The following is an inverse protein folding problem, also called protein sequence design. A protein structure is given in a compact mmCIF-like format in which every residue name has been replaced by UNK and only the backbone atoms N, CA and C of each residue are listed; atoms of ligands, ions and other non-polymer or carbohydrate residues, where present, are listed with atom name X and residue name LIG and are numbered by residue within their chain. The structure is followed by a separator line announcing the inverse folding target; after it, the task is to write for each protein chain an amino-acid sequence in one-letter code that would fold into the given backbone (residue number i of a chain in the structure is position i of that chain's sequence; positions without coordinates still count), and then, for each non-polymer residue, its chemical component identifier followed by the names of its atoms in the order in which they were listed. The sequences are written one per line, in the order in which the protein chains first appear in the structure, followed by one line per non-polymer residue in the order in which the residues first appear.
data_IF_775518614984
#
_entry.id   IF_775518614984
#
_cell.length_a   1.000
_cell.length_b   1.000
_cell.length_c   1.000
_cell.angle_alpha   90.00
_cell.angle_beta   90.00
_cell.angle_gamma   90.00
#
_symmetry.space_group_name_H-M   'P 1'
#
loop_
_entity.id
_entity.type
_entity.pdbx_description
1 polymer ?
#
# COMPACT_ATOMS: atom_id res chain seq x y z
N UNK A 1 25.11 7.89 -6.91
CA UNK A 1 23.06 7.35 -6.81
C UNK A 1 22.64 6.35 -7.81
N UNK A 2 22.17 5.42 -7.96
CA UNK A 2 21.59 3.59 -8.23
C UNK A 2 20.56 3.97 -8.01
N UNK A 3 19.81 3.95 -9.06
CA UNK A 3 18.68 3.36 -9.17
C UNK A 3 17.88 2.58 -9.85
N UNK A 4 17.10 1.29 -9.10
CA UNK A 4 16.29 0.17 -9.38
C UNK A 4 14.66 0.70 -9.87
N UNK A 5 14.32 -0.24 -10.69
CA UNK A 5 13.24 -0.75 -11.19
C UNK A 5 12.78 -1.79 -10.26
N UNK A 6 11.36 -1.74 -9.29
CA UNK A 6 11.42 -2.62 -8.52
C UNK A 6 9.82 -3.23 -9.14
N UNK A 7 9.34 -4.78 -9.15
CA UNK A 7 7.91 -5.06 -9.32
C UNK A 7 7.40 -6.36 -8.46
N UNK A 8 6.00 -6.14 -7.83
CA UNK A 8 5.54 -7.36 -7.25
C UNK A 8 4.92 -7.87 -8.10
N UNK A 9 4.66 -9.09 -7.52
CA UNK A 9 3.69 -9.97 -8.58
C UNK A 9 2.34 -9.51 -8.59
N UNK A 10 1.73 -8.80 -7.80
CA UNK A 10 0.32 -8.35 -8.37
C UNK A 10 0.58 -7.03 -9.24
N UNK A 11 1.37 -6.27 -9.81
CA UNK A 11 1.55 -5.67 -10.82
C UNK A 11 2.02 -4.41 -10.13
N UNK A 12 2.50 -4.13 -9.21
CA UNK A 12 2.88 -2.88 -8.93
C UNK A 12 4.25 -2.49 -8.98
N UNK A 13 4.65 -1.19 -9.04
CA UNK A 13 6.33 -0.67 -9.32
C UNK A 13 6.32 0.36 -8.45
N UNK A 14 7.96 0.53 -8.91
CA UNK A 14 8.69 1.58 -8.09
C UNK A 14 9.81 1.71 -8.11
N UNK A 15 10.76 2.81 -7.71
CA UNK A 15 12.16 2.88 -8.03
C UNK A 15 12.67 2.99 -6.61
N UNK A 16 13.78 2.55 -6.81
CA UNK A 16 14.64 2.11 -5.31
C UNK A 16 16.21 2.82 -5.41
N UNK A 17 16.09 3.86 -4.93
CA UNK A 17 17.38 4.43 -4.92
C UNK A 17 18.62 4.09 -3.98
N UNK A 18 19.95 3.94 -3.97
CA UNK A 18 21.00 3.90 -2.79
C UNK A 18 20.81 4.73 -1.79
N UNK A 19 20.41 6.05 -2.85
CA UNK A 19 21.23 7.73 -1.72
C UNK A 19 19.61 8.04 -1.73
N UNK A 20 19.33 9.14 -0.64
CA UNK A 20 18.14 10.04 -0.94
C UNK A 20 18.41 10.91 -2.20
N UNK A 21 17.12 10.83 -2.59
CA UNK A 21 16.74 12.40 -3.55
C UNK A 21 17.10 13.67 -3.03
N UNK A 22 18.00 14.51 -3.30
CA UNK A 22 18.05 15.75 -2.74
C UNK A 22 17.02 16.69 -2.69
N UNK A 23 16.10 16.16 -4.09
CA UNK A 23 14.90 17.24 -4.63
C UNK A 23 13.96 16.35 -4.14
N UNK A 24 12.42 16.74 -4.20
CA UNK A 24 11.37 15.94 -4.24
C UNK A 24 10.95 15.39 -5.58
N UNK A 25 10.65 14.35 -5.89
CA UNK A 25 9.49 13.93 -7.33
C UNK A 25 8.63 14.23 -7.16
N UNK A 26 8.26 15.43 -8.57
CA UNK A 26 6.77 15.73 -8.52
C UNK A 26 6.17 14.43 -9.76
N UNK A 27 6.76 13.74 -10.30
CA UNK A 27 6.52 12.70 -10.91
C UNK A 27 6.99 12.21 -12.08
N UNK A 28 7.40 11.01 -13.06
CA UNK A 28 7.81 10.15 -13.72
C UNK A 28 7.22 10.08 -14.74
N UNK A 29 7.84 10.80 -15.81
CA UNK A 29 7.90 11.05 -17.48
C UNK A 29 8.15 9.44 -17.76
N UNK A 30 7.12 8.36 -18.55
CA UNK A 30 7.90 7.30 -19.56
C UNK A 30 7.90 7.60 -21.26
N UNK A 31 8.37 6.94 -21.15
CA UNK A 31 9.01 6.96 -23.19
C UNK A 31 8.69 5.22 -23.67
N UNK A 32 7.57 5.20 -24.18
CA UNK A 32 7.25 3.50 -24.46
C UNK A 32 7.95 3.52 -25.88
N UNK A 33 8.62 4.18 -26.74
CA UNK A 33 9.28 4.35 -27.56
C UNK A 33 11.14 3.84 -27.37
N UNK A 34 11.37 4.26 -26.55
CA UNK A 34 12.59 4.24 -25.70
C UNK A 34 12.89 3.76 -24.96
N UNK A 35 12.01 3.08 -23.65
CA UNK A 35 11.83 2.43 -22.52
C UNK A 35 12.10 3.37 -21.44
N UNK A 36 12.67 4.55 -21.57
CA UNK A 36 13.35 5.37 -20.65
C UNK A 36 12.12 6.41 -19.79
N UNK A 37 13.20 6.46 -18.49
CA UNK A 37 12.10 7.34 -17.94
C UNK A 37 12.77 8.41 -17.64
N UNK A 38 12.12 9.51 -16.95
CA UNK A 38 12.66 10.81 -16.77
C UNK A 38 12.03 11.25 -15.39
N UNK A 39 12.59 11.63 -14.03
CA UNK A 39 12.33 12.01 -12.76
C UNK A 39 12.16 13.27 -12.70
N UNK A 40 10.82 13.53 -12.92
CA UNK A 40 10.68 15.14 -12.91
C UNK A 40 10.51 15.89 -11.57
N UNK A 41 11.51 16.90 -10.84
CA UNK A 41 11.61 17.41 -9.84
C UNK A 41 10.36 18.41 -9.40
N UNK A 42 10.24 18.90 -7.81
CA UNK A 42 9.17 19.68 -7.57
C UNK A 42 9.52 21.29 -8.12
N UNK A 43 10.90 21.29 -8.46
CA UNK A 43 11.59 22.73 -9.04
C UNK A 43 11.78 22.97 -10.45
N UNK A 44 11.44 22.14 -11.60
CA UNK A 44 11.48 21.88 -12.85
C UNK A 44 12.68 21.63 -13.64
N UNK A 45 13.62 20.69 -12.58
CA UNK A 45 14.74 20.04 -12.61
C UNK A 45 14.08 18.30 -13.36
N UNK A 46 15.11 17.74 -13.30
CA UNK A 46 14.89 17.00 -13.87
C UNK A 46 15.68 16.06 -14.26
N UNK A 47 15.98 14.54 -13.77
CA UNK A 47 17.01 13.61 -14.23
C UNK A 47 16.77 12.16 -14.64
N UNK A 48 17.57 12.30 -16.21
CA UNK A 48 17.31 11.10 -16.82
C UNK A 48 18.05 9.78 -16.33
N UNK A 49 17.12 8.52 -16.57
CA UNK A 49 17.55 7.51 -15.84
C UNK A 49 18.20 6.84 -17.47
N UNK A 50 19.46 6.04 -17.39
CA UNK A 50 20.42 6.01 -18.20
C UNK A 50 20.49 4.50 -18.65
N UNK A 51 19.15 3.60 -18.09
CA UNK A 51 19.19 2.29 -18.45
C UNK A 51 17.54 2.36 -18.70
N UNK A 52 16.97 2.08 -19.92
CA UNK A 52 15.91 1.66 -20.34
C UNK A 52 15.06 0.75 -19.40
N UNK A 53 14.21 0.84 -19.32
CA UNK A 53 12.86 -0.71 -18.50
C UNK A 53 13.23 -1.87 -20.33
N UNK A 54 13.36 -2.83 -19.47
CA UNK A 54 12.58 -3.99 -20.24
C UNK A 54 11.36 -3.80 -20.84
N UNK A 55 11.42 -4.46 -22.11
CA UNK A 55 9.97 -4.42 -22.82
C UNK A 55 8.83 -4.74 -22.22
N UNK A 56 8.96 -6.26 -21.70
CA UNK A 56 8.32 -7.11 -20.88
C UNK A 56 7.49 -6.49 -19.85
N UNK A 57 8.13 -5.23 -19.06
CA UNK A 57 7.49 -4.84 -18.25
C UNK A 57 6.46 -3.60 -18.36
N UNK A 58 6.65 -3.37 -20.07
CA UNK A 58 5.27 -2.07 -20.24
C UNK A 58 3.69 -2.37 -20.04
N UNK A 59 3.56 -3.61 -20.37
CA UNK A 59 2.18 -4.01 -19.73
C UNK A 59 1.58 -3.37 -18.55
N UNK A 60 2.70 -4.02 -17.74
CA UNK A 60 2.81 -3.11 -15.98
C UNK A 60 2.57 -1.92 -15.77
N UNK A 61 3.83 -0.96 -16.25
CA UNK A 61 3.35 -0.27 -16.35
C UNK A 61 2.24 0.46 -17.12
N UNK A 62 1.69 0.49 -18.11
CA UNK A 62 0.55 0.96 -18.53
C UNK A 62 -0.55 0.74 -17.49
N UNK A 63 -0.73 0.03 -16.57
CA UNK A 63 -1.66 -0.04 -15.62
C UNK A 63 -1.32 1.05 -14.78
N UNK A 64 -0.33 1.35 -14.59
CA UNK A 64 0.19 1.72 -13.22
C UNK A 64 0.33 3.22 -12.91
N UNK A 65 -0.95 4.04 -12.42
CA UNK A 65 -1.52 5.07 -12.53
C UNK A 65 -0.27 6.10 -11.18
N UNK A 66 0.42 5.19 -10.64
CA UNK A 66 1.44 6.03 -9.33
C UNK A 66 2.44 4.41 -9.71
N UNK A 67 4.03 5.49 -8.66
CA UNK A 67 4.86 4.71 -9.02
C UNK A 67 5.12 5.07 -7.67
N UNK A 68 5.95 3.87 -6.80
CA UNK A 68 6.04 4.20 -5.38
C UNK A 68 7.55 4.50 -5.43
N UNK A 69 8.57 5.50 -4.59
CA UNK A 69 9.52 5.90 -4.78
C UNK A 69 10.10 5.62 -3.17
N UNK A 70 11.31 5.03 -3.26
CA UNK A 70 12.18 4.66 -2.09
C UNK A 70 13.59 5.14 -2.26
N UNK A 71 14.66 5.48 -1.10
CA UNK A 71 15.57 5.63 -1.23
C UNK A 71 16.36 4.53 0.63
N UNK A 72 16.93 3.90 0.25
CA UNK A 72 18.14 3.12 0.86
C UNK A 72 19.36 3.59 1.48
N UNK A 73 19.66 3.97 3.06
CA UNK A 73 21.04 4.26 3.19
C UNK A 73 20.83 3.89 4.35
N UNK A 74 21.91 2.97 4.51
CA UNK A 74 22.20 2.14 5.66
C UNK A 74 21.72 1.24 6.55
N UNK A 75 20.83 0.37 5.12
CA UNK A 75 20.26 -0.73 4.92
C UNK A 75 18.73 -0.49 6.26
N UNK A 76 18.59 0.88 5.62
CA UNK A 76 17.34 1.28 5.99
C UNK A 76 16.87 2.52 5.04
N UNK A 77 15.08 2.00 5.00
CA UNK A 77 14.45 3.13 4.22
C UNK A 77 14.53 4.60 4.77
N UNK A 78 15.00 5.73 3.75
CA UNK A 78 15.17 6.73 4.46
C UNK A 78 14.17 7.45 3.86
N UNK A 79 14.00 7.45 2.70
CA UNK A 79 12.87 8.19 2.18
C UNK A 79 11.79 7.13 1.32
N UNK A 80 10.10 7.62 1.65
CA UNK A 80 9.33 6.57 1.01
C UNK A 80 7.85 7.45 0.72
N UNK A 81 7.35 7.73 -0.31
CA UNK A 81 6.77 7.93 -0.50
C UNK A 81 6.21 7.40 -2.55
N UNK A 82 4.75 8.44 -3.14
CA UNK A 82 4.64 7.70 -4.34
C UNK A 82 4.33 9.00 -5.35
N UNK A 83 4.46 8.82 -6.46
CA UNK A 83 4.54 10.08 -7.62
C UNK A 83 3.46 9.59 -8.81
N UNK A 84 2.84 10.77 -9.42
CA UNK A 84 1.92 9.65 -10.44
C UNK A 84 3.52 9.33 -11.42
N UNK A 85 2.99 8.13 -12.46
CA UNK A 85 3.84 8.46 -13.92
C UNK A 85 3.14 8.10 -15.20
N UNK A 86 3.44 9.53 -15.83
CA UNK A 86 2.72 9.78 -16.78
C UNK A 86 3.52 9.39 -18.08
N UNK A 87 2.61 9.39 -19.52
CA UNK A 87 3.83 8.80 -20.97
C UNK A 87 3.64 10.10 -21.44
N UNK A 88 4.63 10.11 -21.71
CA UNK A 88 5.49 11.08 -22.90
C UNK A 88 4.61 10.83 -24.26
N UNK A 89 3.98 9.90 -24.81
CA UNK A 89 3.60 9.19 -26.15
C UNK A 89 2.02 9.64 -26.09
N UNK A 90 1.66 9.77 -25.21
CA UNK A 90 -0.15 9.56 -24.54
C UNK A 90 -0.43 10.61 -23.94
N UNK A 91 -0.63 11.82 -24.28
CA UNK A 91 -1.43 13.29 -23.75
C UNK A 91 -2.65 12.88 -23.05
N UNK A 92 -3.41 12.25 -23.67
CA UNK A 92 -4.67 11.70 -23.04
C UNK A 92 -4.88 11.14 -21.96
N UNK A 93 -3.89 10.05 -21.82
CA UNK A 93 -3.61 9.91 -20.18
C UNK A 93 -3.61 10.96 -19.26
N UNK A 94 -3.05 11.50 -19.01
CA UNK A 94 -2.84 12.20 -18.32
C UNK A 94 -4.42 13.15 -17.76
N UNK A 95 -5.45 13.26 -18.35
CA UNK A 95 -6.45 13.98 -18.03
C UNK A 95 -7.14 12.24 -16.73
N UNK A 96 -6.71 11.46 -16.93
CA UNK A 96 -7.11 10.58 -15.94
C UNK A 96 -6.38 10.67 -14.70
N UNK A 97 -5.24 11.04 -14.63
CA UNK A 97 -4.47 11.38 -13.41
C UNK A 97 -4.67 12.28 -12.49
N UNK A 98 -5.78 13.50 -13.43
CA UNK A 98 -6.56 14.53 -12.61
C UNK A 98 -7.44 14.36 -11.09
N UNK A 99 -7.82 12.81 -11.29
CA UNK A 99 -8.61 12.30 -10.20
C UNK A 99 -8.43 11.12 -9.38
N UNK A 100 -6.96 10.95 -9.55
CA UNK A 100 -5.46 9.71 -9.00
C UNK A 100 -5.45 10.90 -8.02
N UNK A 101 -5.15 10.48 -6.11
CA UNK A 101 -5.29 10.76 -5.31
C UNK A 101 -4.07 9.63 -5.04
N UNK A 102 -3.05 10.06 -4.03
CA UNK A 102 -2.27 9.26 -3.40
C UNK A 102 -2.80 8.31 -2.84
N UNK A 103 -2.82 7.08 -2.32
CA UNK A 103 -3.07 6.18 -1.58
C UNK A 103 -3.02 6.72 0.13
N UNK A 104 -4.09 6.72 0.91
CA UNK A 104 -3.94 6.95 2.28
C UNK A 104 -2.84 6.16 2.78
N UNK A 105 -2.39 6.43 3.81
CA UNK A 105 -1.10 5.94 4.48
C UNK A 105 0.28 5.46 3.45
N UNK A 106 1.19 6.49 3.21
CA UNK A 106 1.76 5.66 2.06
C UNK A 106 2.95 5.33 2.56
N UNK A 107 3.43 5.98 4.28
CA UNK A 107 4.48 4.59 4.28
C UNK A 107 4.14 3.35 4.72
N UNK A 108 2.82 2.61 5.08
CA UNK A 108 2.53 1.54 4.75
C UNK A 108 2.19 1.04 3.43
N UNK A 109 1.58 1.62 2.58
CA UNK A 109 1.83 1.36 1.23
C UNK A 109 3.12 1.12 0.69
N UNK A 110 3.78 1.56 1.50
CA UNK A 110 5.42 1.22 0.84
C UNK A 110 6.13 0.18 1.04
N UNK A 111 6.21 0.45 2.67
CA UNK A 111 6.13 -1.39 3.30
C UNK A 111 5.50 -2.54 2.66
N UNK A 112 4.26 -2.95 2.19
CA UNK A 112 3.62 -3.62 1.59
C UNK A 112 4.61 -4.25 0.14
N UNK A 113 4.61 -2.91 -0.74
CA UNK A 113 5.17 -2.36 -1.66
C UNK A 113 6.50 -3.65 -2.00
N UNK A 114 7.53 -2.56 -1.30
CA UNK A 114 8.89 -3.44 -0.81
C UNK A 114 9.02 -4.75 -0.59
N UNK A 115 8.24 -5.09 0.63
CA UNK A 115 8.43 -6.78 1.08
C UNK A 115 7.78 -7.48 -0.23
N UNK A 116 7.30 -7.23 -1.16
CA UNK A 116 6.17 -7.76 -1.94
C UNK A 116 6.95 -8.17 -3.37
N UNK A 117 8.49 -7.13 -3.27
CA UNK A 117 8.96 -7.27 -5.02
C UNK A 117 9.59 -8.47 -4.99
N UNK A 118 9.24 -9.05 -6.22
CA UNK A 118 9.94 -10.14 -6.50
C UNK A 118 10.89 -10.05 -8.07
N UNK A 119 11.02 -8.36 -8.40
CA UNK A 119 11.96 -8.60 -9.19
C UNK A 119 12.41 -7.36 -9.31
N UNK A 120 13.75 -6.77 -9.75
CA UNK A 120 14.42 -5.78 -9.76
C UNK A 120 14.96 -5.40 -11.16
N UNK A 121 15.44 -4.63 -11.94
CA UNK A 121 15.94 -3.83 -12.95
C UNK A 121 16.81 -2.93 -12.54
N UNK A 122 17.81 -2.49 -13.12
CA UNK A 122 18.52 -1.69 -13.18
C UNK A 122 18.41 -0.64 -14.13
N UNK A 123 17.92 0.67 -13.50
CA UNK A 123 17.68 1.94 -14.40
C UNK A 123 18.61 3.05 -14.29
N UNK A 124 19.27 3.43 -13.90
CA UNK A 124 20.26 4.06 -13.40
C UNK A 124 21.55 3.82 -12.80
N UNK A 125 22.58 3.99 -13.31
CA UNK A 125 23.80 3.46 -12.65
C UNK A 125 24.84 5.14 -12.79
N UNK A 126 25.41 5.55 -11.81
CA UNK A 126 26.14 7.06 -11.70
C UNK A 126 27.46 6.22 -12.55
N UNK A 127 28.17 4.92 -12.84
CA UNK A 127 28.81 5.06 -13.11
C UNK A 127 28.97 3.01 -14.53
N UNK A 128 28.25 3.36 -15.19
CA UNK A 128 27.76 2.26 -16.27
C UNK A 128 28.62 1.59 -16.99
N UNK A 129 30.17 1.62 -16.23
CA UNK A 129 31.45 1.06 -16.83
C UNK A 129 31.95 0.16 -15.39
N UNK A 130 31.61 0.15 -14.46
CA UNK A 130 31.65 -0.90 -13.37
C UNK A 130 30.58 -1.85 -13.30
N UNK A 131 31.56 -2.97 -13.81
CA UNK A 131 30.92 -4.29 -13.63
C UNK A 131 30.19 -4.81 -12.08
N UNK A 132 30.77 -3.79 -11.13
CA UNK A 132 30.65 -4.57 -9.65
C UNK A 132 29.08 -3.69 -9.17
N UNK A 133 28.71 -2.91 -10.31
CA UNK A 133 27.52 -2.11 -9.77
C UNK A 133 25.89 -2.44 -10.83
N UNK A 134 26.59 -3.31 -11.58
CA UNK A 134 25.12 -3.60 -12.60
C UNK A 134 24.42 -4.80 -11.47
N UNK A 135 24.86 -5.17 -10.76
CA UNK A 135 23.63 -6.01 -9.73
C UNK A 135 22.74 -5.10 -9.06
N UNK A 136 21.33 -5.39 -8.24
CA UNK A 136 20.44 -4.83 -7.52
C UNK A 136 21.03 -4.13 -6.71
N UNK A 137 20.51 -3.15 -6.50
CA UNK A 137 21.45 -1.94 -5.22
C UNK A 137 20.86 -2.74 -4.00
N UNK A 138 19.84 -3.52 -3.46
CA UNK A 138 19.95 -4.41 -2.22
C UNK A 138 20.84 -5.35 -2.00
N UNK A 139 21.54 -6.07 -3.24
CA UNK A 139 22.46 -7.34 -3.27
C UNK A 139 22.01 -7.96 -2.92
N UNK A 140 22.31 -8.87 -1.62
CA UNK A 140 21.62 -10.18 -1.00
C UNK A 140 20.54 -9.71 -0.29
N UNK A 141 20.50 -8.05 -0.07
CA UNK A 141 19.45 -8.09 1.32
C UNK A 141 18.05 -8.34 0.88
N UNK A 142 17.38 -9.09 1.54
CA UNK A 142 15.91 -9.34 0.74
C UNK A 142 15.17 -8.28 1.20
N UNK A 143 14.40 -8.18 0.29
CA UNK A 143 13.69 -6.68 0.81
C UNK A 143 12.39 -6.36 1.75
N UNK A 144 12.41 -7.62 2.41
CA UNK A 144 11.67 -7.44 3.56
C UNK A 144 12.45 -7.49 4.98
N UNK A 145 13.63 -7.33 4.79
CA UNK A 145 14.39 -6.90 6.19
C UNK A 145 14.78 -5.56 6.07
N UNK A 146 14.51 -4.98 4.81
CA UNK A 146 14.34 -3.39 5.16
C UNK A 146 13.73 -3.03 6.29
N UNK A 147 14.41 -1.74 7.33
CA UNK A 147 13.31 -1.29 8.34
C UNK A 147 13.13 0.31 7.49
N UNK A 148 12.28 0.63 8.04
CA UNK A 148 12.27 2.31 8.03
C UNK A 148 13.37 3.27 9.01
N UNK A 149 13.89 4.17 8.64
CA UNK A 149 14.68 5.22 9.46
C UNK A 149 13.80 5.66 10.86
N UNK A 150 14.50 6.22 11.68
CA UNK A 150 13.31 6.37 13.06
C UNK A 150 12.63 7.19 12.67
N UNK A 151 12.32 8.27 12.20
CA UNK A 151 11.74 9.44 11.75
C UNK A 151 10.54 9.29 10.58
N UNK A 152 10.72 7.95 9.91
CA UNK A 152 9.64 7.48 9.11
C UNK A 152 9.00 6.46 10.19
N UNK A 153 9.76 5.39 10.53
CA UNK A 153 9.17 4.44 11.63
C UNK A 153 8.26 4.96 12.64
N UNK A 154 7.90 5.93 13.32
CA UNK A 154 7.80 6.95 14.40
C UNK A 154 6.22 7.37 13.26
N UNK A 155 6.45 8.02 12.23
CA UNK A 155 5.22 8.12 10.77
C UNK A 155 4.33 7.08 10.86
N UNK A 156 4.85 5.99 10.07
CA UNK A 156 4.44 4.59 10.19
C UNK A 156 3.57 4.58 11.23
N UNK A 157 4.26 4.44 12.15
CA UNK A 157 3.60 4.24 13.66
C UNK A 157 2.08 4.99 13.51
N UNK A 158 1.95 5.88 13.07
CA UNK A 158 0.86 6.83 13.30
C UNK A 158 0.09 6.47 12.02
N UNK A 159 0.54 6.63 11.05
CA UNK A 159 -0.43 5.33 10.05
C UNK A 159 -1.31 4.39 10.00
N UNK A 160 -0.38 3.34 10.96
CA UNK A 160 -0.95 2.38 10.61
C UNK A 160 -2.13 2.35 12.20
N UNK A 161 -2.16 3.43 13.24
CA UNK A 161 -3.32 3.68 14.05
C UNK A 161 -4.76 3.06 13.48
N UNK A 162 -5.48 2.49 14.00
CA UNK A 162 -6.97 2.66 13.75
C UNK A 162 -7.37 3.66 14.04
N UNK A 163 -8.24 4.07 12.71
CA UNK A 163 -8.74 5.81 12.67
C UNK A 163 -10.17 4.84 13.79
N UNK A 164 -9.79 5.14 15.14
CA UNK A 164 -11.31 5.16 15.45
C UNK A 164 -12.11 6.05 15.35
N UNK A 165 -13.49 5.48 14.80
CA UNK A 165 -14.49 6.08 14.36
C UNK A 165 -14.55 6.49 15.99
N UNK A 166 -14.47 8.18 15.92
CA UNK A 166 -15.05 9.05 17.09
C UNK A 166 -16.96 9.23 16.24
N UNK A 167 -17.87 8.10 16.28
CA UNK A 167 -18.96 7.96 16.71
C UNK A 167 -19.15 9.55 17.55
N UNK A 168 -19.38 10.55 17.03
CA UNK A 168 -19.94 11.56 18.53
C UNK A 168 -21.09 10.89 19.44
N UNK A 169 -20.39 10.28 20.26
CA UNK A 169 -21.55 10.55 21.64
C UNK A 169 -21.94 11.61 21.78
N UNK A 170 -22.62 12.20 21.19
CA UNK A 170 -22.75 13.78 21.86
C UNK A 170 -23.60 14.00 23.77
N UNK A 171 -22.57 14.25 24.37
CA UNK A 171 -22.66 14.93 25.94
C UNK A 171 -24.37 14.34 25.91
N UNK A 172 -24.94 14.03 26.62
CA UNK A 172 -25.99 14.17 27.29
C UNK A 172 -25.58 14.58 28.33
N UNK A 173 -25.60 16.57 28.58
CA UNK A 173 -25.89 17.30 29.46
C UNK A 173 -27.11 17.15 30.41
N UNK A 174 -27.38 17.11 31.23
CA UNK A 174 -28.66 16.77 31.85
C UNK A 174 -29.60 18.03 32.24
N UNK A 175 -30.85 17.88 32.72
CA UNK A 175 -31.98 18.71 33.92
C UNK A 175 -32.70 17.58 33.86
N UNK A 176 -33.12 17.21 35.20
CA UNK A 176 -32.83 18.18 35.83
C UNK A 176 -34.02 17.83 37.09
N UNK A 177 -34.35 17.24 37.98
CA UNK A 177 -35.23 17.79 39.09
C UNK A 177 -36.35 16.12 39.52
N UNK A 178 -36.36 16.27 40.67
CA UNK A 178 -37.65 15.44 41.19
C UNK A 178 -37.49 14.23 42.02
N UNK A 179 -37.10 14.32 43.94
CA UNK A 179 -37.27 13.58 45.00
C UNK A 179 -37.49 12.14 45.28
N UNK A 180 -36.21 12.20 45.29
CA UNK A 180 -36.29 11.00 46.75
C UNK A 180 -36.86 9.98 47.56
N UNK A 181 -36.33 8.94 48.45
CA UNK A 181 -35.57 8.70 48.77
C UNK A 181 -35.50 7.51 49.45
N UNK A 182 -34.45 6.96 50.33
CA UNK A 182 -34.35 5.85 51.21
C UNK A 182 -34.13 4.43 50.43
N UNK A 183 -33.73 3.70 51.26
CA UNK A 183 -32.52 3.29 51.96
C UNK A 183 -32.34 1.86 52.06
N UNK A 184 -31.51 0.90 51.71
CA UNK A 184 -30.96 -0.11 52.13
C UNK A 184 -32.04 -1.36 52.58
N UNK A 185 -31.40 -2.50 52.30
CA UNK A 185 -31.33 -3.91 53.02
C UNK A 185 -32.04 -4.84 52.28
N UNK A 186 -31.25 -5.80 52.50
CA UNK A 186 -31.13 -7.40 51.63
C UNK A 186 -32.37 -8.02 51.94
N UNK A 187 -32.64 -9.32 51.76
CA UNK A 187 -32.87 -10.57 50.76
C UNK A 187 -34.00 -11.13 50.52
N UNK A 188 -34.31 -11.96 49.82
CA UNK A 188 -35.35 -13.21 49.76
C UNK A 188 -36.68 -13.27 49.13
N UNK A 189 -36.41 -14.62 47.70
CA UNK A 189 -37.51 -15.07 48.07
C UNK A 189 -38.87 -15.05 47.51
N UNK A 190 -39.77 -15.12 46.68
CA UNK A 190 -40.45 -15.93 46.14
C UNK A 190 -41.36 -16.03 44.60
N UNK A 191 -41.06 -17.31 44.55
CA UNK A 191 -42.06 -18.02 43.18
C UNK A 191 -43.62 -17.03 43.38
N UNK A 192 -44.61 -16.94 41.91
CA UNK A 192 -44.62 -18.35 41.21
C UNK A 192 -45.38 -17.48 40.33
N UNK A 193 -45.29 -18.14 39.04
CA UNK A 193 -46.72 -18.15 38.12
C UNK A 193 -46.65 -16.71 37.01
N UNK A 194 -47.09 -17.29 35.63
CA UNK A 194 -48.30 -16.45 34.84
C UNK A 194 -47.89 -16.54 33.44
N UNK A 195 -47.49 -17.66 32.55
CA UNK A 195 -47.93 -17.46 30.96
C UNK A 195 -48.11 -16.27 30.17
N UNK A 196 -47.05 -16.74 29.42
CA UNK A 196 -47.07 -16.48 27.57
C UNK A 196 -46.86 -16.42 26.56
N UNK A 197 -47.18 -17.19 25.88
CA UNK A 197 -46.63 -17.60 24.92
C UNK A 197 -46.60 -16.70 23.58
N UNK A 198 -45.18 -16.51 22.66
CA UNK A 198 -45.28 -17.34 21.33
C UNK A 198 -44.58 -16.95 20.45
N UNK A 199 -43.71 -18.10 19.77
CA UNK A 199 -43.32 -18.43 18.62
C UNK A 199 -42.68 -16.67 17.67
N UNK A 200 -41.22 -17.06 17.60
CA UNK A 200 -40.92 -17.21 16.39
C UNK A 200 -38.94 -16.98 16.89
N UNK A 201 -38.29 -18.07 16.11
CA UNK A 201 -37.64 -18.34 15.51
C UNK A 201 -36.82 -19.60 15.22
N UNK A 202 -36.45 -19.62 14.05
CA UNK A 202 -36.49 -20.14 12.64
C UNK A 202 -34.76 -19.67 12.77
N UNK A 203 -33.78 -20.69 12.84
CA UNK A 203 -32.27 -20.92 12.39
C UNK A 203 -32.23 -21.70 11.13
N UNK A 204 -31.53 -21.31 9.71
CA UNK A 204 -31.75 -22.60 8.53
C UNK A 204 -29.86 -23.08 9.57
N UNK A 205 -30.38 -24.09 9.34
CA UNK A 205 -28.81 -25.27 9.55
C UNK A 205 -28.36 -25.61 8.56
N UNK A 206 -26.76 -25.83 7.85
CA UNK A 206 -26.47 -26.46 6.60
C UNK A 206 -26.93 -27.95 6.59
N UNK A 207 -25.85 -28.30 5.66
CA UNK A 207 -25.76 -29.53 4.56
C UNK A 207 -24.59 -29.29 3.99
N UNK A 208 -23.34 -29.26 3.88
CA UNK A 208 -23.00 -31.18 3.75
C UNK A 208 -23.30 -31.64 2.93
N UNK A 209 -21.89 -32.29 1.66
CA UNK A 209 -21.93 -33.24 1.18
C UNK A 209 -21.34 -33.27 -0.04
N UNK A 210 -19.92 -33.84 -0.47
CA UNK A 210 -19.60 -35.16 -1.25
C UNK A 210 -19.40 -35.42 -2.30
N UNK A 211 -18.18 -35.19 -3.22
CA UNK A 211 -17.91 -36.22 -3.91
C UNK A 211 -18.05 -36.49 -5.38
N UNK A 212 -17.15 -36.89 -6.37
CA UNK A 212 -17.53 -37.62 -7.61
C UNK A 212 -16.39 -36.80 -8.82
N UNK A 213 -15.20 -37.18 -9.00
CA UNK A 213 -14.73 -38.03 -10.03
C UNK A 213 -15.17 -37.62 -11.24
N UNK A 214 -14.07 -37.22 -11.97
CA UNK A 214 -14.20 -37.76 -13.73
C UNK A 214 -13.55 -36.60 -14.54
N UNK A 215 -12.04 -36.79 -14.53
CA UNK A 215 -11.69 -37.53 -15.97
C UNK A 215 -11.72 -37.76 -17.24
N UNK A 216 -11.52 -36.71 -18.16
CA UNK A 216 -11.99 -37.16 -19.26
C UNK A 216 -11.06 -36.16 -20.07
N UNK A 217 -10.23 -36.72 -20.72
CA UNK A 217 -9.69 -36.45 -21.47
C UNK A 217 -9.85 -36.80 -22.81
N UNK A 218 -10.16 -36.54 -24.08
CA UNK A 218 -9.59 -37.26 -25.36
C UNK A 218 -8.95 -36.25 -26.27
N UNK A 219 -8.71 -36.39 -27.76
CA UNK A 219 -8.01 -35.83 -28.35
C UNK A 219 -8.24 -35.40 -29.71
N UNK A 220 -7.07 -34.18 -30.10
CA UNK A 220 -6.24 -34.34 -31.70
C UNK A 220 -5.54 -32.75 -31.56
#
# INVERSE_FOLDING_TARGET
MDIDFLLTDKGEVGLLSSENFVKKIAGILFDHETGRMTLEYTDMDYLDLNIPVEPEFFNVLDMALMIHIGAVKNNHISQAYQVPLMFLNDPYRVEIFQHVRPPPKPLESFFYFISSCVLGQPVHRKDAGDEDTLGCILGDTLPSMLEFAPHLARRKAIESRPEFAFSPQAPVLGLGGGNARNAIIHPAQRENHGKTANKNRRPPRGKTGTDETGDDTPPD
#
